data_IF_078008916081
#
_entry.id   IF_078008916081
#
_cell.length_a   1.000
_cell.length_b   1.000
_cell.length_c   1.000
_cell.angle_alpha   90.00
_cell.angle_beta   90.00
_cell.angle_gamma   90.00
#
_symmetry.space_group_name_H-M   'P 1'
#
loop_
_entity.id
_entity.type
_entity.pdbx_description
1 polymer ?
#
# COMPACT_ATOMS: atom_id res chain seq x y z
N UNK A 1 12.98 4.39 11.06
CA UNK A 1 11.58 3.50 9.71
C UNK A 1 13.00 2.82 9.00
N UNK A 2 13.14 1.50 8.82
CA UNK A 2 13.74 0.66 7.79
C UNK A 2 12.90 0.90 6.23
N UNK A 3 13.58 1.63 5.25
CA UNK A 3 12.85 2.02 3.73
C UNK A 3 12.63 0.49 3.18
N UNK A 4 11.84 -0.10 3.52
CA UNK A 4 11.88 -1.52 2.45
C UNK A 4 11.72 -0.77 0.98
N UNK A 5 12.82 -1.40 0.43
CA UNK A 5 13.01 -0.96 -0.96
C UNK A 5 12.55 -2.38 -2.11
N UNK A 6 11.26 -2.21 -2.96
CA UNK A 6 11.34 -3.06 -3.35
C UNK A 6 12.67 -3.15 -4.82
N UNK A 7 13.02 -4.21 -5.26
CA UNK A 7 14.19 -4.80 -6.49
C UNK A 7 13.30 -3.84 -7.39
N UNK A 8 14.02 -3.52 -8.39
CA UNK A 8 13.49 -3.52 -9.42
C UNK A 8 13.50 -3.75 -10.61
N UNK A 9 13.86 -5.14 -10.75
CA UNK A 9 13.61 -6.36 -11.57
C UNK A 9 12.45 -6.37 -11.40
N UNK A 10 12.29 -7.00 -9.76
CA UNK A 10 11.04 -7.65 -9.70
C UNK A 10 9.74 -6.91 -9.90
N UNK A 11 10.00 -5.55 -9.80
CA UNK A 11 8.59 -4.58 -10.19
C UNK A 11 8.22 -4.48 -11.53
N UNK A 12 9.75 -4.33 -12.74
CA UNK A 12 9.48 -4.35 -13.99
C UNK A 12 8.97 -5.73 -14.64
N UNK A 13 9.00 -6.91 -13.73
CA UNK A 13 9.08 -8.37 -14.19
C UNK A 13 8.01 -9.05 -13.52
N UNK A 14 6.98 -8.44 -12.95
CA UNK A 14 6.06 -8.52 -11.90
C UNK A 14 4.88 -9.59 -13.20
N UNK A 15 4.91 -10.48 -12.84
CA UNK A 15 3.47 -11.29 -13.57
C UNK A 15 4.49 -11.09 -15.43
N UNK A 16 5.87 -11.32 -15.27
CA UNK A 16 6.26 -11.14 -17.27
C UNK A 16 6.04 -10.01 -17.71
N UNK A 17 4.98 -8.98 -16.73
CA UNK A 17 5.09 -7.78 -17.53
C UNK A 17 4.65 -6.80 -16.39
N UNK A 18 5.48 -5.65 -16.84
CA UNK A 18 4.86 -3.79 -15.72
C UNK A 18 3.77 -3.47 -15.92
N UNK A 19 2.75 -4.11 -16.45
CA UNK A 19 1.67 -3.71 -16.58
C UNK A 19 0.57 -4.02 -15.96
N UNK A 20 0.47 -5.24 -15.40
CA UNK A 20 0.02 -6.12 -14.49
C UNK A 20 0.32 -5.61 -13.17
N UNK A 21 1.46 -5.27 -12.87
CA UNK A 21 1.56 -4.67 -11.84
C UNK A 21 0.39 -2.93 -11.54
N UNK A 22 0.23 -2.68 -12.29
CA UNK A 22 0.04 -1.19 -12.82
C UNK A 22 -1.26 -1.78 -12.65
N UNK A 23 -1.94 -2.66 -12.73
CA UNK A 23 -3.44 -3.35 -12.89
C UNK A 23 -3.93 -3.75 -11.61
N UNK A 24 -2.81 -4.29 -10.69
CA UNK A 24 -3.17 -4.97 -9.98
C UNK A 24 -2.71 -3.83 -8.93
N UNK A 25 -1.94 -3.05 -8.64
CA UNK A 25 -2.17 -1.95 -7.67
C UNK A 25 -3.52 -1.16 -8.11
N UNK A 26 -3.74 -0.56 -8.98
CA UNK A 26 -5.21 -0.17 -9.57
C UNK A 26 -6.03 -0.56 -9.06
N UNK A 27 -6.40 -1.89 -9.09
CA UNK A 27 -7.64 -2.97 -8.29
C UNK A 27 -7.34 -2.61 -7.00
N UNK A 28 -6.35 -3.08 -6.35
CA UNK A 28 -6.45 -2.96 -4.69
C UNK A 28 -6.36 -1.65 -4.43
N UNK A 29 -5.94 -0.12 -5.09
CA UNK A 29 -6.33 0.95 -4.29
C UNK A 29 -8.24 1.16 -4.39
N UNK A 30 -8.69 1.01 -5.45
CA UNK A 30 -9.90 0.79 -5.35
C UNK A 30 -10.85 0.44 -4.62
N UNK A 31 -10.20 -1.04 -4.48
CA UNK A 31 -10.47 -2.03 -2.88
C UNK A 31 -10.65 -0.91 -1.61
N UNK A 32 -9.31 -0.47 -1.57
CA UNK A 32 -8.78 0.43 -0.05
C UNK A 32 -9.65 1.82 -0.42
N UNK A 33 -10.17 2.46 -0.96
CA UNK A 33 -10.81 3.47 -1.11
C UNK A 33 -12.86 2.90 -0.82
N UNK A 34 -13.16 2.02 -1.50
CA UNK A 34 -13.95 1.49 -0.89
C UNK A 34 -14.16 0.50 0.34
N UNK A 35 -13.30 0.33 1.10
CA UNK A 35 -13.47 0.20 2.41
C UNK A 35 -13.27 1.45 3.13
N UNK A 36 -12.56 2.39 2.86
CA UNK A 36 -12.67 3.96 3.59
C UNK A 36 -14.07 4.27 3.76
N UNK A 37 -14.83 4.14 2.47
CA UNK A 37 -15.72 4.87 2.25
C UNK A 37 -17.22 3.88 2.77
N UNK A 38 -16.67 2.94 2.91
CA UNK A 38 -17.35 1.97 4.31
C UNK A 38 -17.76 2.21 5.45
N UNK A 39 -15.77 2.43 6.00
CA UNK A 39 -15.99 2.60 7.44
C UNK A 39 -16.29 4.06 7.83
N UNK A 40 -16.56 4.97 7.23
CA UNK A 40 -16.94 6.17 7.03
C UNK A 40 -18.38 6.26 7.45
N UNK A 41 -19.35 5.77 6.39
CA UNK A 41 -20.52 5.56 6.54
C UNK A 41 -20.90 4.84 7.65
N UNK A 42 -20.29 3.46 7.85
CA UNK A 42 -20.59 3.07 9.61
C UNK A 42 -20.35 3.88 10.76
N UNK A 43 -18.94 4.74 10.98
CA UNK A 43 -19.17 5.17 11.64
C UNK A 43 -19.60 7.02 12.15
N UNK A 44 -20.32 7.20 10.80
CA UNK A 44 -21.24 8.30 10.26
C UNK A 44 -22.87 7.85 11.48
N UNK A 45 -23.10 6.73 11.86
CA UNK A 45 -24.05 6.53 12.64
C UNK A 45 -23.32 6.81 14.28
N UNK A 46 -22.31 6.75 14.23
CA UNK A 46 -21.97 6.53 15.76
C UNK A 46 -21.26 8.11 16.07
N UNK A 47 -20.77 9.01 15.11
CA UNK A 47 -20.91 10.36 15.28
C UNK A 47 -21.47 11.40 15.22
N UNK A 48 -22.28 11.29 15.73
CA UNK A 48 -22.93 12.64 16.35
C UNK A 48 -21.99 13.63 17.47
N UNK A 49 -20.72 13.07 17.83
CA UNK A 49 -20.10 13.56 18.80
C UNK A 49 -18.73 13.54 18.31
N UNK A 50 -17.96 15.10 18.02
CA UNK A 50 -17.01 15.36 18.29
C UNK A 50 -16.05 15.44 16.37
N UNK A 51 -16.21 16.55 15.86
CA UNK A 51 -15.34 17.30 14.84
C UNK A 51 -13.44 17.22 15.30
N UNK A 52 -13.24 16.21 15.12
CA UNK A 52 -11.51 16.19 15.30
C UNK A 52 -11.00 15.86 13.63
N UNK A 53 -10.42 16.86 12.90
CA UNK A 53 -9.60 17.36 11.94
C UNK A 53 -8.14 15.89 12.17
N UNK A 54 -8.55 14.70 11.46
CA UNK A 54 -7.64 14.12 11.87
C UNK A 54 -6.57 14.23 10.64
N UNK A 55 -5.44 14.87 11.09
CA UNK A 55 -4.02 15.41 10.12
C UNK A 55 -3.21 14.32 10.71
N UNK A 56 -3.44 12.53 10.43
CA UNK A 56 -2.61 11.41 9.96
C UNK A 56 -2.19 11.81 8.64
N UNK A 57 -0.63 11.10 9.00
CA UNK A 57 -0.02 11.45 7.65
C UNK A 57 -0.18 10.16 7.09
N UNK A 58 -1.54 10.32 6.41
CA UNK A 58 -2.47 9.09 5.81
C UNK A 58 -1.23 9.27 4.24
N UNK A 59 -0.59 7.35 4.04
CA UNK A 59 0.14 7.47 3.16
C UNK A 59 -0.67 6.89 2.18
N UNK A 60 -0.45 7.76 1.16
CA UNK A 60 -1.41 7.57 0.13
C UNK A 60 -1.43 6.55 -0.54
N UNK A 61 -2.94 6.36 -0.86
CA UNK A 61 -3.75 5.07 -1.05
C UNK A 61 -3.00 3.84 -2.56
N UNK A 62 -1.92 4.88 -2.97
CA UNK A 62 -1.40 3.86 -4.06
C UNK A 62 -0.08 3.45 -3.38
N UNK A 63 0.42 4.48 -2.83
CA UNK A 63 1.54 3.16 -1.79
C UNK A 63 1.42 2.48 -1.00
N UNK A 64 0.06 2.24 -0.41
CA UNK A 64 -0.44 1.06 0.21
C UNK A 64 -0.61 -0.34 -0.40
N UNK A 65 -1.38 0.02 -1.53
CA UNK A 65 -1.49 -0.44 -2.31
C UNK A 65 -0.38 -1.27 -3.04
N UNK A 66 0.22 -0.49 -3.59
CA UNK A 66 1.73 -0.80 -4.26
C UNK A 66 2.79 -1.92 -3.31
N UNK A 67 2.56 -0.97 -1.79
CA UNK A 67 3.38 -2.77 -0.58
C UNK A 67 2.65 -3.47 -0.47
N UNK A 68 0.93 -3.58 -0.13
CA UNK A 68 0.38 -5.10 -0.43
C UNK A 68 1.12 -5.86 -1.10
N UNK A 69 0.21 -5.36 -2.61
CA UNK A 69 0.77 -6.42 -4.04
C UNK A 69 1.81 -7.14 -4.13
N UNK A 70 3.01 -6.08 -3.58
CA UNK A 70 4.83 -6.62 -3.75
C UNK A 70 5.09 -7.91 -2.85
N UNK A 71 4.40 -7.20 -1.40
CA UNK A 71 4.71 -7.93 -0.31
C UNK A 71 4.21 -9.16 -0.09
N UNK A 72 2.83 -9.49 -0.95
CA UNK A 72 2.26 -10.89 -0.84
C UNK A 72 2.79 -11.85 -2.19
N UNK A 73 3.99 -11.02 -3.17
CA UNK A 73 4.47 -11.41 -4.39
C UNK A 73 5.83 -12.00 -4.35
N UNK A 74 6.31 -10.55 -3.63
CA UNK A 74 8.41 -10.60 -3.85
C UNK A 74 8.72 -10.96 -2.29
N UNK A 75 9.56 -11.95 -2.23
CA UNK A 75 10.36 -12.03 -1.00
C UNK A 75 10.89 -10.84 -0.79
N UNK A 76 11.01 -9.76 0.54
CA UNK A 76 11.75 -8.80 0.63
C UNK A 76 13.18 -9.37 0.98
N UNK A 77 13.83 -8.39 0.02
CA UNK A 77 15.02 -8.38 0.13
C UNK A 77 15.52 -7.30 1.54
N UNK A 78 16.18 -7.92 3.04
CA UNK A 78 16.49 -7.19 4.16
C UNK A 78 17.62 -6.69 3.59
N UNK A 79 17.52 -5.26 2.93
CA UNK A 79 18.92 -4.88 2.66
C UNK A 79 20.24 -4.06 3.41
N UNK A 80 19.75 -4.87 5.03
CA UNK A 80 20.85 -4.58 6.00
C UNK A 80 21.51 -6.12 6.52
N UNK A 81 21.65 -6.69 5.25
CA UNK A 81 22.71 -7.48 5.44
C UNK A 81 23.75 -7.43 4.11
N UNK A 82 24.15 -6.29 3.79
CA UNK A 82 24.82 -6.02 2.91
C UNK A 82 25.96 -5.00 3.60
N UNK A 83 26.27 -5.25 4.93
CA UNK A 83 27.60 -4.10 5.46
C UNK A 83 28.44 -5.62 6.06
N UNK A 84 29.28 -6.18 5.78
CA UNK A 84 30.43 -6.70 6.04
C UNK A 84 30.82 -7.41 4.81
N UNK A 85 31.99 -6.84 3.62
CA UNK A 85 32.80 -6.81 3.28
C UNK A 85 33.94 -6.72 3.81
#
# INVERSE_FOLDING_TARGET
MMKDKFPLYEIINYKGNRYELVRACSLRAYHLILKKKEEQKGNEADIASSNKYNNRKDMKVQAIAMAEVLRNKIKFYNADKEKNQ
#
